data_IF_821825224677
#
_entry.id   IF_821825224677
#
_cell.length_a   1.000
_cell.length_b   1.000
_cell.length_c   1.000
_cell.angle_alpha   90.00
_cell.angle_beta   90.00
_cell.angle_gamma   90.00
#
_symmetry.space_group_name_H-M   'P 1'
#
loop_
_entity.id
_entity.type
_entity.pdbx_description
1 polymer ?
#
# COMPACT_ATOMS: atom_id res chain seq x y z
N UNK A 1 -1.02 -4.57 2.14
CA UNK A 1 -0.08 -5.58 1.62
C UNK A 1 1.27 -5.66 2.04
N UNK A 2 1.96 -6.63 1.62
CA UNK A 2 3.30 -6.88 1.45
C UNK A 2 3.80 -8.08 0.87
N UNK A 3 4.42 -7.35 -0.22
CA UNK A 3 4.67 -7.96 -1.27
C UNK A 3 6.26 -7.92 -1.91
N UNK A 4 6.81 -8.32 -2.96
CA UNK A 4 8.10 -8.70 -3.12
C UNK A 4 8.60 -7.18 -3.75
N UNK A 5 8.15 -6.29 -4.34
CA UNK A 5 8.99 -5.42 -4.92
C UNK A 5 7.81 -4.39 -5.79
N UNK A 6 8.07 -3.65 -6.45
CA UNK A 6 7.36 -2.49 -6.95
C UNK A 6 6.25 -3.16 -8.62
N UNK A 7 7.18 -4.19 -8.76
CA UNK A 7 5.90 -4.72 -10.07
C UNK A 7 4.89 -5.68 -9.43
N UNK A 8 5.15 -6.35 -7.99
CA UNK A 8 4.20 -6.94 -7.45
C UNK A 8 2.96 -6.45 -6.86
N UNK A 9 3.65 -5.22 -6.64
CA UNK A 9 2.52 -4.07 -5.71
C UNK A 9 1.76 -3.12 -6.77
N UNK A 10 2.19 -3.14 -8.12
CA UNK A 10 1.85 -2.70 -9.21
C UNK A 10 0.69 -3.57 -9.94
N UNK A 11 0.78 -4.77 -9.74
CA UNK A 11 -0.40 -5.77 -10.19
C UNK A 11 -1.33 -6.49 -9.74
N UNK A 12 -1.20 -6.11 -8.27
CA UNK A 12 -1.92 -6.31 -7.16
C UNK A 12 -3.13 -5.03 -6.94
N UNK A 13 -2.62 -4.12 -7.46
CA UNK A 13 -3.64 -2.89 -7.28
C UNK A 13 -4.75 -2.73 -8.64
N UNK A 14 -3.02 -2.33 -10.01
CA UNK A 14 -3.92 -2.40 -10.93
C UNK A 14 -3.82 -3.27 -11.84
N UNK A 15 -3.45 -4.49 -11.85
CA UNK A 15 -3.58 -5.78 -13.00
C UNK A 15 -4.98 -6.36 -12.81
N UNK A 16 -5.27 -6.53 -14.26
CA UNK A 16 -6.73 -7.15 -14.54
C UNK A 16 -7.40 -8.01 -13.59
N UNK A 17 -6.96 -8.56 -12.28
CA UNK A 17 -7.88 -8.98 -11.20
C UNK A 17 -7.02 -8.79 -9.81
N UNK A 18 -6.57 -7.07 -10.44
CA UNK A 18 -6.30 -6.30 -8.91
C UNK A 18 -7.33 -5.74 -8.23
N UNK A 19 -6.57 -5.73 -7.15
CA UNK A 19 -7.87 -5.07 -5.51
C UNK A 19 -8.84 -4.12 -6.16
N UNK A 20 -8.06 -3.23 -7.01
CA UNK A 20 -9.00 -2.07 -7.57
C UNK A 20 -10.07 -2.21 -8.76
N UNK A 21 -10.30 -3.86 -8.94
CA UNK A 21 -11.59 -4.33 -9.77
C UNK A 21 -12.77 -4.79 -8.97
N UNK A 22 -12.36 -4.25 -7.65
CA UNK A 22 -13.59 -5.44 -6.76
C UNK A 22 -14.00 -4.65 -5.19
N UNK A 23 -12.84 -3.78 -5.20
CA UNK A 23 -12.64 -2.94 -4.03
C UNK A 23 -13.50 -2.12 -3.52
N UNK A 24 -14.54 -1.57 -2.40
CA UNK A 24 -15.78 -0.54 -2.44
C UNK A 24 -14.97 0.61 -2.70
N UNK A 25 -15.91 1.32 -2.53
CA UNK A 25 -15.46 3.53 -3.10
C UNK A 25 -14.78 3.66 -1.64
N UNK A 26 -14.25 4.88 -1.53
CA UNK A 26 -14.06 5.19 -0.28
C UNK A 26 -13.16 3.98 0.81
N UNK A 27 -12.69 2.89 0.19
CA UNK A 27 -11.72 2.11 1.00
C UNK A 27 -10.21 2.86 0.98
N UNK A 28 -9.64 1.61 2.29
CA UNK A 28 -7.64 1.89 1.93
C UNK A 28 -7.40 1.21 2.18
N UNK A 29 -6.21 1.31 1.45
CA UNK A 29 -4.86 0.08 0.82
C UNK A 29 -4.08 0.80 2.21
N UNK A 30 -3.48 -0.27 2.57
CA UNK A 30 -2.22 -0.01 2.77
C UNK A 30 -1.08 -1.15 2.41
N UNK A 31 -0.16 -0.30 1.91
CA UNK A 31 0.99 -1.16 1.57
C UNK A 31 2.31 -1.02 2.87
N UNK A 32 2.87 -2.12 3.01
CA UNK A 32 3.67 -2.60 3.89
C UNK A 32 5.11 -2.75 2.83
N UNK A 33 5.03 -2.98 1.59
CA UNK A 33 6.21 -3.10 1.11
C UNK A 33 6.97 -1.94 0.88
N UNK A 34 8.11 -3.00 0.94
CA UNK A 34 9.61 -2.07 0.85
C UNK A 34 10.02 -1.67 -0.46
N UNK A 35 9.03 -0.52 -0.94
CA UNK A 35 8.59 -0.07 -2.52
C UNK A 35 9.16 0.90 -3.15
N UNK A 36 9.53 1.31 -4.27
CA UNK A 36 9.90 2.68 -4.84
C UNK A 36 8.81 3.74 -4.51
N UNK A 37 9.35 5.13 -3.71
CA UNK A 37 8.62 6.14 -3.41
C UNK A 37 7.97 6.71 -5.00
N UNK A 38 8.22 6.37 -5.93
CA UNK A 38 7.62 6.66 -7.44
C UNK A 38 6.62 6.01 -7.49
N UNK A 39 6.50 4.50 -7.27
CA UNK A 39 5.29 3.36 -7.54
C UNK A 39 4.13 4.11 -6.55
N UNK A 40 4.74 4.72 -5.28
CA UNK A 40 3.85 4.39 -3.94
C UNK A 40 2.92 5.87 -4.71
N UNK A 41 3.57 7.36 -4.76
CA UNK A 41 2.83 8.35 -5.84
C UNK A 41 1.85 7.80 -6.82
N UNK A 42 2.41 7.20 -7.60
CA UNK A 42 1.65 6.81 -8.71
C UNK A 42 0.54 5.92 -8.15
N UNK A 43 0.73 5.02 -7.52
CA UNK A 43 -0.95 4.12 -6.84
C UNK A 43 -1.69 5.26 -6.10
N UNK A 44 -0.97 5.99 -5.36
CA UNK A 44 -1.59 6.82 -4.44
C UNK A 44 -2.88 7.93 -5.38
N UNK A 45 -2.22 8.05 -6.62
CA UNK A 45 -2.55 9.16 -7.22
C UNK A 45 -4.04 8.40 -7.71
N UNK A 46 -3.71 7.08 -8.27
CA UNK A 46 -4.67 6.29 -9.58
C UNK A 46 -5.64 5.64 -8.39
N UNK A 47 -5.78 5.27 -7.12
CA UNK A 47 -6.42 5.34 -6.04
C UNK A 47 -7.63 6.04 -5.78
N UNK A 48 -6.63 7.16 -5.49
CA UNK A 48 -7.41 8.48 -5.51
C UNK A 48 -8.78 8.68 -6.38
N UNK A 49 -8.04 8.86 -7.95
CA UNK A 49 -8.85 9.22 -8.92
C UNK A 49 -9.83 8.39 -9.19
N UNK A 50 -9.69 6.70 -9.18
CA UNK A 50 -10.53 5.76 -9.56
C UNK A 50 -11.75 6.01 -9.02
N UNK A 51 -11.66 5.58 -7.45
CA UNK A 51 -12.82 5.37 -7.15
C UNK A 51 -12.47 5.98 -4.94
N UNK A 52 -12.14 7.36 -5.73
CA UNK A 52 -11.50 7.66 -3.76
C UNK A 52 -10.75 6.82 -2.65
N UNK A 53 -10.27 6.07 -3.42
CA UNK A 53 -9.72 5.02 -2.39
C UNK A 53 -8.44 5.72 -2.09
N UNK A 54 -8.21 5.62 -0.56
CA UNK A 54 -7.16 6.33 0.31
C UNK A 54 -5.93 5.06 -0.15
N UNK A 55 -4.42 5.40 -0.42
CA UNK A 55 -3.74 4.58 -0.21
C UNK A 55 -2.94 4.97 0.53
N UNK A 56 -1.98 4.12 1.60
CA UNK A 56 -1.01 4.13 3.03
C UNK A 56 0.23 3.93 2.28
N UNK A 57 1.12 4.48 2.29
CA UNK A 57 2.62 3.80 1.62
C UNK A 57 3.24 3.56 3.42
N UNK A 58 3.54 2.59 4.11
CA UNK A 58 3.29 2.07 5.47
C UNK A 58 4.80 1.01 5.46
N UNK A 59 6.13 1.23 4.57
CA UNK A 59 7.29 0.14 4.92
C UNK A 59 7.68 0.09 6.33
N UNK A 60 8.14 -1.11 6.76
CA UNK A 60 8.33 -1.74 8.05
C UNK A 60 9.63 -1.83 7.90
N UNK A 61 10.18 -1.48 9.29
CA UNK A 61 11.78 -2.09 9.79
C UNK A 61 11.59 -3.40 10.77
N UNK A 62 12.22 -4.01 11.65
CA UNK A 62 12.13 -5.47 12.45
C UNK A 62 12.43 -6.86 11.65
N UNK A 63 12.56 -6.91 10.62
CA UNK A 63 12.53 -8.07 10.19
C UNK A 63 11.62 -8.86 10.70
N UNK A 64 12.00 -10.39 10.09
CA UNK A 64 10.95 -11.71 10.80
C UNK A 64 10.56 -11.85 11.99
N UNK A 65 11.76 -11.80 12.61
CA UNK A 65 11.89 -11.43 13.84
C UNK A 65 11.01 -10.46 14.78
N UNK A 66 11.06 -9.06 14.27
CA UNK A 66 10.46 -8.12 15.15
C UNK A 66 8.78 -8.37 14.59
N UNK A 67 8.55 -8.56 13.27
CA UNK A 67 6.92 -9.09 12.84
C UNK A 67 6.47 -9.85 13.73
N UNK A 68 7.20 -11.19 13.96
CA UNK A 68 6.72 -12.50 14.84
C UNK A 68 6.48 -12.01 16.60
N UNK A 69 7.04 -11.11 17.10
CA UNK A 69 6.96 -10.37 18.04
C UNK A 69 5.92 -8.88 18.42
N UNK A 70 5.91 -8.51 17.24
CA UNK A 70 5.33 -7.42 17.08
C UNK A 70 5.54 -6.20 17.34
N UNK A 71 6.82 -6.38 17.21
CA UNK A 71 8.28 -4.86 17.52
C UNK A 71 8.30 -4.35 16.12
N UNK A 72 7.45 -4.52 14.93
CA UNK A 72 7.47 -3.64 13.78
C UNK A 72 7.89 -2.57 14.07
N UNK A 73 9.04 -1.26 13.23
CA UNK A 73 8.35 -0.19 13.37
C UNK A 73 8.18 0.25 12.09
N UNK A 74 6.66 0.85 11.85
CA UNK A 74 5.71 1.20 10.54
C UNK A 74 6.15 2.74 10.70
N UNK A 75 6.80 2.78 8.92
CA UNK A 75 6.66 4.60 8.78
C UNK A 75 5.58 5.23 7.73
N UNK A 76 4.62 5.82 8.31
CA UNK A 76 3.31 5.97 7.27
C UNK A 76 2.96 6.96 6.52
N UNK A 77 2.92 6.80 5.21
CA UNK A 77 2.57 7.93 4.26
C UNK A 77 1.16 7.86 3.95
N UNK A 78 0.28 9.21 3.95
CA UNK A 78 -0.64 8.98 3.42
C UNK A 78 -1.68 10.60 3.51
N UNK A 79 -2.72 10.11 3.23
CA UNK A 79 -3.87 11.60 4.03
C UNK A 79 -4.33 11.21 5.05
N UNK A 80 -4.10 12.24 5.83
CA UNK A 80 -3.81 12.59 7.14
C UNK A 80 -5.78 11.78 8.08
N UNK A 81 -6.51 12.02 7.17
CA UNK A 81 -7.75 11.90 7.23
C UNK A 81 -8.16 10.18 7.33
N UNK A 82 -6.90 9.43 6.60
CA UNK A 82 -7.17 8.32 6.84
C UNK A 82 -5.92 7.12 7.59
N UNK A 83 -5.33 7.87 8.75
CA UNK A 83 -4.10 7.58 9.04
C UNK A 83 -4.54 8.06 10.34
#
# INVERSE_FOLDING_TARGET
MCVGNDNDVDQVVRGENGIMSSIPEGSIIVDHTTASARIAKELYNYCKSSKNVSFIDAPVSGGQAGAENGQLTIMVGGDEAAI
#
